data_IF_142872408541
#
_entry.id   IF_142872408541
#
_cell.length_a   1.000
_cell.length_b   1.000
_cell.length_c   1.000
_cell.angle_alpha   90.00
_cell.angle_beta   90.00
_cell.angle_gamma   90.00
#
_symmetry.space_group_name_H-M   'P 1'
#
loop_
_entity.id
_entity.type
_entity.pdbx_description
1 polymer ?
#
# COMPACT_ATOMS: atom_id res chain seq x y z
N UNK A 1 -18.61 -10.36 17.60
CA UNK A 1 -17.70 -11.36 17.16
C UNK A 1 -16.38 -11.37 18.19
N UNK A 2 -16.19 -12.80 18.34
CA UNK A 2 -15.29 -13.07 19.65
C UNK A 2 -13.90 -13.06 19.18
N UNK A 3 -13.07 -12.60 19.87
CA UNK A 3 -11.38 -12.44 19.19
C UNK A 3 -11.02 -13.34 18.40
N UNK A 4 -10.88 -14.68 18.64
CA UNK A 4 -10.37 -15.56 17.67
C UNK A 4 -11.35 -15.85 16.07
N UNK A 5 -12.41 -15.33 16.19
CA UNK A 5 -13.42 -15.54 15.03
C UNK A 5 -12.79 -14.26 13.91
N UNK A 6 -12.65 -13.56 15.06
CA UNK A 6 -12.00 -12.08 13.99
C UNK A 6 -10.84 -12.14 13.68
N UNK A 7 -9.80 -13.05 14.23
CA UNK A 7 -8.39 -13.31 13.67
C UNK A 7 -8.90 -14.23 12.22
N UNK A 8 -9.12 -15.00 12.58
CA UNK A 8 -9.24 -15.89 11.29
C UNK A 8 -9.94 -15.13 10.14
N UNK A 9 -10.83 -14.64 10.24
CA UNK A 9 -11.68 -13.65 9.31
C UNK A 9 -10.57 -12.35 8.88
N UNK A 10 -10.19 -11.86 9.51
CA UNK A 10 -8.40 -10.73 8.79
C UNK A 10 -7.43 -11.67 8.53
N UNK A 11 -7.20 -12.48 9.25
CA UNK A 11 -6.45 -13.53 7.93
C UNK A 11 -6.40 -13.70 6.46
N UNK A 12 -7.82 -14.53 6.60
CA UNK A 12 -8.36 -15.11 5.49
C UNK A 12 -8.59 -13.62 4.27
N UNK A 13 -9.13 -12.76 5.27
CA UNK A 13 -9.07 -11.44 4.42
C UNK A 13 -7.64 -11.10 3.71
N UNK A 14 -7.10 -10.47 4.87
CA UNK A 14 -5.32 -10.14 4.20
C UNK A 14 -4.86 -11.29 3.19
N UNK A 15 -4.96 -12.56 3.49
CA UNK A 15 -4.82 -13.32 2.16
C UNK A 15 -5.54 -13.36 1.06
N UNK A 16 -6.45 -13.21 0.84
CA UNK A 16 -7.16 -13.26 0.02
C UNK A 16 -6.57 -12.10 -0.85
N UNK A 17 -7.06 -10.65 -0.56
CA UNK A 17 -6.88 -9.84 -0.28
C UNK A 17 -5.71 -9.30 -1.22
N UNK A 18 -4.58 -9.41 -0.13
CA UNK A 18 -2.98 -9.32 -0.89
C UNK A 18 -3.06 -9.54 -2.39
N UNK A 19 -3.02 -10.83 -3.03
CA UNK A 19 -2.35 -10.79 -4.09
C UNK A 19 -3.54 -10.23 -5.28
N UNK A 20 -4.88 -9.79 -5.83
CA UNK A 20 -5.79 -9.26 -6.41
C UNK A 20 -4.79 -8.04 -6.50
N UNK A 21 -4.87 -7.47 -4.86
CA UNK A 21 -4.54 -5.54 -5.10
C UNK A 21 -3.28 -5.59 -5.40
N UNK A 22 -2.30 -6.22 -5.42
CA UNK A 22 -0.50 -6.07 -5.67
C UNK A 22 -0.81 -6.13 -7.33
N UNK A 23 -1.47 -7.51 -7.52
CA UNK A 23 -1.67 -7.24 -9.37
C UNK A 23 -2.48 -5.92 -9.69
N UNK A 24 -3.64 -5.76 -9.23
CA UNK A 24 -4.26 -4.09 -9.74
C UNK A 24 -3.08 -3.12 -9.89
N UNK A 25 -2.50 -2.51 -8.77
CA UNK A 25 -0.95 -1.63 -8.12
C UNK A 25 -0.16 -2.10 -9.53
N UNK A 26 0.04 -3.58 -9.85
CA UNK A 26 0.69 -3.32 -11.01
C UNK A 26 0.28 -2.69 -12.16
N UNK A 27 -0.70 -3.45 -12.75
CA UNK A 27 -1.30 -2.96 -13.91
C UNK A 27 -1.53 -1.23 -13.73
N UNK A 28 -1.99 -0.89 -12.86
CA UNK A 28 -1.86 0.71 -12.75
C UNK A 28 -0.30 1.43 -13.61
N UNK A 29 0.09 0.93 -12.72
CA UNK A 29 1.88 1.20 -12.27
C UNK A 29 2.21 0.97 -14.31
N UNK A 30 1.98 -0.05 -14.83
CA UNK A 30 2.14 -0.51 -16.20
C UNK A 30 1.04 0.50 -17.46
N UNK A 31 -0.08 0.92 -16.83
CA UNK A 31 -0.79 1.75 -17.57
C UNK A 31 -0.18 3.13 -17.44
N UNK A 32 0.16 3.64 -16.22
CA UNK A 32 0.37 4.62 -15.96
C UNK A 32 2.02 4.82 -16.80
N UNK A 33 2.96 3.94 -17.06
CA UNK A 33 3.73 4.03 -17.55
C UNK A 33 3.61 4.07 -19.66
N UNK A 34 2.98 3.32 -20.04
CA UNK A 34 1.89 3.21 -21.45
C UNK A 34 1.69 4.91 -21.96
N UNK A 35 0.72 5.35 -20.57
CA UNK A 35 0.03 6.51 -21.03
C UNK A 35 0.86 8.14 -20.86
N UNK A 36 2.33 7.28 -20.00
CA UNK A 36 3.20 8.64 -20.28
C UNK A 36 4.11 8.74 -20.86
N UNK A 37 4.40 7.39 -21.68
CA UNK A 37 5.49 7.45 -22.94
C UNK A 37 4.89 7.05 -24.05
N UNK A 38 3.88 5.72 -24.71
CA UNK A 38 3.52 5.63 -25.94
C UNK A 38 2.68 6.37 -25.95
N UNK A 39 1.53 6.73 -25.08
CA UNK A 39 0.44 7.52 -25.25
C UNK A 39 0.45 8.88 -25.15
N UNK A 40 1.55 9.55 -24.35
CA UNK A 40 2.14 10.87 -23.94
C UNK A 40 3.19 11.88 -24.51
N UNK A 41 3.77 12.73 -23.80
CA UNK A 41 4.25 13.89 -24.45
C UNK A 41 5.86 13.30 -24.29
N UNK A 42 6.42 12.08 -23.40
CA UNK A 42 7.62 11.64 -23.09
C UNK A 42 8.11 11.00 -24.42
N UNK A 43 8.86 11.93 -25.23
CA UNK A 43 9.44 10.73 -26.13
C UNK A 43 11.11 10.57 -25.92
N UNK A 44 12.05 11.52 -25.30
CA UNK A 44 12.96 11.56 -25.15
C UNK A 44 13.43 10.87 -23.54
N UNK A 45 14.09 10.84 -22.97
CA UNK A 45 14.68 10.55 -22.18
C UNK A 45 14.87 12.17 -21.17
N UNK A 46 15.42 12.87 -22.07
CA UNK A 46 15.57 14.06 -21.53
C UNK A 46 14.39 14.75 -21.40
N UNK A 47 13.23 14.89 -21.97
CA UNK A 47 12.06 15.24 -21.64
C UNK A 47 11.63 15.03 -20.15
N UNK A 48 12.12 13.58 -19.42
CA UNK A 48 11.61 13.24 -18.25
C UNK A 48 12.09 14.12 -17.07
N UNK A 49 13.19 14.65 -17.44
CA UNK A 49 14.22 15.95 -16.47
C UNK A 49 13.89 17.45 -16.93
N UNK A 50 13.68 18.08 -18.21
CA UNK A 50 13.51 18.79 -18.76
C UNK A 50 11.66 19.76 -18.77
N UNK A 51 10.97 18.97 -19.02
CA UNK A 51 9.59 19.38 -18.75
C UNK A 51 8.94 19.18 -17.31
N UNK A 52 7.75 20.41 -16.92
CA UNK A 52 7.07 19.70 -15.91
C UNK A 52 6.58 18.52 -15.89
N UNK A 53 5.85 18.42 -16.89
CA UNK A 53 5.01 16.76 -17.34
C UNK A 53 5.85 15.37 -16.73
N UNK A 54 7.18 15.90 -17.12
CA UNK A 54 8.06 14.30 -17.05
C UNK A 54 8.54 14.40 -16.12
N UNK A 55 9.16 15.44 -14.73
CA UNK A 55 9.27 15.08 -13.96
C UNK A 55 7.76 14.76 -13.07
N UNK A 56 6.80 15.41 -13.11
CA UNK A 56 5.84 14.81 -12.43
C UNK A 56 5.11 13.17 -11.86
N UNK A 57 5.26 13.02 -14.16
CA UNK A 57 4.92 11.78 -14.19
C UNK A 57 6.01 10.74 -13.30
N UNK A 58 7.71 10.69 -13.39
CA UNK A 58 8.24 10.23 -13.07
C UNK A 58 8.27 9.99 -11.00
N UNK A 59 7.69 11.32 -10.47
CA UNK A 59 7.27 11.23 -9.12
C UNK A 59 6.43 10.15 -8.91
N UNK A 60 5.20 10.36 -9.36
CA UNK A 60 3.66 9.86 -9.70
C UNK A 60 4.35 7.92 -9.88
N UNK A 61 5.27 8.06 -10.93
CA UNK A 61 6.05 6.83 -11.16
C UNK A 61 6.46 6.42 -9.87
N UNK A 62 7.85 6.69 -9.37
CA UNK A 62 8.51 6.33 -8.11
C UNK A 62 7.68 5.86 -6.69
N UNK A 63 6.68 7.26 -6.71
CA UNK A 63 5.35 6.78 -5.48
C UNK A 63 5.07 5.52 -5.50
N UNK A 64 4.48 5.06 -6.64
CA UNK A 64 3.64 4.32 -7.09
C UNK A 64 3.91 2.93 -6.57
N UNK A 65 5.62 2.66 -7.45
CA UNK A 65 6.54 1.62 -7.07
C UNK A 65 6.67 1.88 -5.68
N UNK A 66 7.21 2.73 -4.97
CA UNK A 66 7.05 2.90 -3.67
C UNK A 66 6.23 2.18 -2.86
N UNK A 67 5.28 2.80 -3.16
CA UNK A 67 4.24 1.93 -2.37
C UNK A 67 3.38 0.80 -2.32
N UNK A 68 3.58 0.54 -3.53
CA UNK A 68 3.17 -1.23 -3.96
C UNK A 68 4.58 -1.87 -3.25
N UNK A 69 5.95 -1.46 -3.25
CA UNK A 69 6.47 -2.56 -2.66
C UNK A 69 6.44 -2.55 -0.98
N UNK A 70 6.10 -1.15 -0.63
CA UNK A 70 6.04 -1.00 1.11
C UNK A 70 4.40 -1.79 1.48
N UNK A 71 3.46 -1.56 0.71
CA UNK A 71 2.57 -2.66 1.04
C UNK A 71 3.01 -4.09 0.80
N UNK A 72 3.67 -4.46 -0.16
CA UNK A 72 3.89 -6.07 -0.29
C UNK A 72 5.00 -6.60 0.84
N UNK A 73 6.07 -5.62 0.74
CA UNK A 73 7.40 -6.11 2.12
C UNK A 73 6.98 -5.87 3.40
N UNK A 74 6.24 -4.78 4.08
CA UNK A 74 6.53 -4.10 4.83
C UNK A 74 4.81 -4.22 5.53
N UNK A 75 4.03 -3.75 5.10
CA UNK A 75 2.59 -3.68 5.54
C UNK A 75 2.16 -5.26 5.32
N UNK A 76 1.91 -6.02 4.51
CA UNK A 76 1.86 -7.25 4.68
C UNK A 76 2.32 -8.18 5.58
N UNK A 77 3.68 -8.53 5.76
CA UNK A 77 4.65 -8.64 6.85
C UNK A 77 3.82 -8.52 7.92
N UNK A 78 3.99 -7.31 8.47
CA UNK A 78 3.94 -7.01 9.94
C UNK A 78 2.07 -7.00 10.53
N UNK A 79 1.05 -6.86 9.57
CA UNK A 79 -0.15 -7.34 9.83
C UNK A 79 -0.07 -9.29 10.08
N UNK A 80 0.23 -9.74 8.84
CA UNK A 80 0.53 -11.04 9.00
C UNK A 80 1.00 -11.63 10.48
N UNK A 81 2.54 -10.86 10.96
CA UNK A 81 3.26 -10.97 12.37
C UNK A 81 1.75 -11.03 13.41
N UNK A 82 1.35 -10.13 13.14
CA UNK A 82 0.43 -9.91 14.06
C UNK A 82 -0.76 -10.66 14.76
N UNK A 83 -1.75 -10.83 13.30
CA UNK A 83 -2.40 -11.61 13.21
C UNK A 83 -1.87 -13.34 13.25
N UNK A 84 -0.97 -13.62 13.48
CA UNK A 84 -0.38 -15.04 13.47
C UNK A 84 -0.42 -15.41 14.92
N UNK A 85 -0.05 -14.06 15.31
CA UNK A 85 0.48 -14.56 17.20
C UNK A 85 -0.83 -14.88 17.89
N UNK A 86 -1.03 -16.42 18.44
CA UNK A 86 -1.89 -16.69 19.14
C UNK A 86 -2.35 -15.97 20.54
N UNK A 87 -1.19 -15.96 21.27
CA UNK A 87 -0.87 -15.34 22.29
C UNK A 87 -1.53 -13.85 22.54
N UNK A 88 -1.82 -13.17 21.65
CA UNK A 88 -1.76 -12.05 21.55
C UNK A 88 -3.54 -11.70 21.60
N UNK A 89 -4.07 -12.97 21.10
CA UNK A 89 -5.75 -12.62 20.57
C UNK A 89 -5.84 -13.23 21.60
N UNK A 90 -5.72 -14.61 22.73
CA UNK A 90 -6.39 -15.48 23.77
C UNK A 90 -6.11 -14.47 24.52
N UNK A 91 -4.83 -13.72 25.16
CA UNK A 91 -4.99 -12.75 26.06
C UNK A 91 -6.01 -11.57 25.58
N UNK A 92 -6.14 -10.85 24.49
CA UNK A 92 -7.45 -10.20 24.40
C UNK A 92 -8.65 -10.79 24.72
N UNK A 93 -8.96 -12.16 24.63
CA UNK A 93 -10.24 -13.09 24.90
C UNK A 93 -10.21 -12.69 26.42
N UNK A 94 -9.34 -13.07 27.15
CA UNK A 94 -8.61 -13.33 28.93
C UNK A 94 -9.20 -11.96 29.21
N UNK A 95 -9.48 -10.73 28.37
CA UNK A 95 -9.47 -9.58 29.68
C UNK A 95 -8.79 -8.47 29.37
N UNK A 96 -7.50 -9.06 28.61
CA UNK A 96 -6.17 -8.13 28.64
C UNK A 96 -6.13 -7.34 27.08
N UNK A 97 -7.03 -6.04 26.83
CA UNK A 97 -6.52 -6.14 25.12
C UNK A 97 -5.49 -4.90 24.77
N UNK A 98 -5.03 -4.60 25.86
CA UNK A 98 -3.88 -3.64 25.99
C UNK A 98 -2.50 -3.99 24.72
N UNK A 99 -2.39 -5.22 25.13
CA UNK A 99 -1.44 -5.58 24.27
C UNK A 99 -2.03 -5.97 22.63
N UNK A 100 -3.20 -6.03 22.34
CA UNK A 100 -3.33 -6.04 20.99
C UNK A 100 -3.56 -5.34 20.86
N UNK A 101 -3.93 -3.98 21.00
CA UNK A 101 -5.09 -2.98 20.95
C UNK A 101 -3.07 -2.20 20.13
N UNK A 102 -2.30 -2.21 20.87
CA UNK A 102 -0.84 -1.36 20.62
C UNK A 102 -0.41 -2.31 19.44
N UNK A 103 -0.47 -3.76 19.02
CA UNK A 103 -0.50 -4.15 17.92
C UNK A 103 -0.75 -3.55 16.93
N UNK A 104 -2.50 -3.78 17.30
CA UNK A 104 -3.19 -2.90 15.74
C UNK A 104 -2.63 -1.65 15.42
N UNK A 105 -2.78 -0.60 16.20
CA UNK A 105 -1.77 0.55 16.08
C UNK A 105 -0.80 0.39 15.40
N UNK A 106 0.17 -0.82 15.80
CA UNK A 106 1.28 -0.61 14.82
C UNK A 106 1.35 -0.63 13.29
N UNK A 107 0.39 -1.54 13.22
CA UNK A 107 -0.19 -1.85 11.85
C UNK A 107 -1.01 -1.13 11.26
N UNK A 108 -1.83 0.06 12.31
CA UNK A 108 -2.33 1.33 11.47
C UNK A 108 -1.27 1.96 10.65
N UNK A 109 -0.16 2.56 11.63
CA UNK A 109 0.72 3.38 11.68
C UNK A 109 1.68 2.88 10.27
N UNK A 110 1.91 1.49 9.92
CA UNK A 110 2.46 1.41 8.96
C UNK A 110 1.81 1.43 7.58
N UNK A 111 0.90 1.37 7.72
CA UNK A 111 -0.26 1.44 6.59
C UNK A 111 -0.47 2.67 6.31
N UNK A 112 -0.76 3.92 7.17
CA UNK A 112 -0.87 4.76 7.02
C UNK A 112 0.14 5.54 5.52
N UNK A 113 1.40 4.90 5.72
CA UNK A 113 2.46 5.32 5.03
C UNK A 113 1.97 4.83 3.08
N UNK A 114 1.58 3.78 2.98
CA UNK A 114 0.84 3.65 2.03
C UNK A 114 -0.78 4.78 1.48
N UNK A 115 -1.25 4.97 2.54
CA UNK A 115 -2.36 5.95 2.23
C UNK A 115 -1.94 7.77 2.02
N UNK A 116 -0.56 7.90 2.42
CA UNK A 116 0.39 8.95 2.20
C UNK A 116 0.86 8.84 0.72
N UNK A 117 1.07 7.80 0.52
CA UNK A 117 1.66 7.26 -1.32
C UNK A 117 0.41 7.62 -1.62
N UNK A 118 -0.70 7.21 -1.98
CA UNK A 118 -1.88 7.57 -2.35
C UNK A 118 -2.19 9.34 -2.82
N UNK A 119 -2.08 9.72 -1.73
CA UNK A 119 -2.48 11.11 -1.57
C UNK A 119 -1.15 11.99 -2.42
N UNK A 120 0.17 11.58 -2.55
CA UNK A 120 0.78 12.08 -3.24
C UNK A 120 0.52 11.82 -4.73
N UNK A 121 0.07 10.56 -4.81
CA UNK A 121 -0.26 10.28 -6.81
C UNK A 121 -1.27 10.83 -6.42
N UNK A 122 -2.47 11.50 -6.14
CA UNK A 122 -3.41 12.71 -5.98
C UNK A 122 -3.02 13.88 -6.18
N UNK A 123 -2.01 14.03 -5.55
CA UNK A 123 -1.67 15.79 -6.29
C UNK A 123 -1.15 14.97 -7.15
N UNK A 124 -0.23 14.26 -7.65
CA UNK A 124 0.76 14.08 -8.99
C UNK A 124 -0.52 14.38 -10.05
N UNK A 125 -1.68 13.97 -9.91
CA UNK A 125 -2.77 13.67 -10.91
C UNK A 125 -3.39 15.18 -11.20
N UNK A 126 -3.90 15.84 -10.16
CA UNK A 126 -4.11 17.43 -10.16
C UNK A 126 -2.91 18.15 -10.19
N UNK A 127 -1.49 17.95 -10.62
CA UNK A 127 -0.79 18.62 -10.81
C UNK A 127 -0.43 18.50 -12.46
N UNK A 128 -1.31 17.59 -13.28
CA UNK A 128 -1.36 16.89 -14.53
C UNK A 128 -2.01 17.07 -15.19
N UNK A 129 -3.24 18.17 -14.36
CA UNK A 129 -4.71 18.16 -14.82
C UNK A 129 -4.25 19.76 -15.78
#
# INVERSE_FOLDING_TARGET
MPPLERRQFFRSLMQWSHRPLAAASAVVIATGIWLGTAAGPINRWADVWQTAYGRVWLTALLTGIATLAWGMFVGYRKAMTVFSNEDLWRQANGGDDAPLKKAMTSIIAVQSVEAAGFVVLIVCMLLLS
#
